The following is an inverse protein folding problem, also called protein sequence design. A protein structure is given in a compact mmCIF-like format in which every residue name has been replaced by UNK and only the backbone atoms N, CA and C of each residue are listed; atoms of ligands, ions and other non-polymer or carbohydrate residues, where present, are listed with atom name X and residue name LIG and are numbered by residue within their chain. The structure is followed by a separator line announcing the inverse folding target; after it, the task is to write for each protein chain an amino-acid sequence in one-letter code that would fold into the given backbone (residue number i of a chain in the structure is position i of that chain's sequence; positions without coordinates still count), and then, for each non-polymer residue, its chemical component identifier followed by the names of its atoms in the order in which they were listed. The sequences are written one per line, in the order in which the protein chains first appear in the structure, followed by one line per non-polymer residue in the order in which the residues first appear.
data_IF_027026175779
#
_entry.id   IF_027026175779
#
_cell.length_a   1.000
_cell.length_b   1.000
_cell.length_c   1.000
_cell.angle_alpha   90.00
_cell.angle_beta   90.00
_cell.angle_gamma   90.00
#
_symmetry.space_group_name_H-M   'P 1'
#
loop_
_entity.id
_entity.type
_entity.pdbx_description
1 polymer ?
#
# COMPACT_ATOMS: atom_id res chain seq x y z
N UNK A 1 14.37 -37.42 11.79
CA UNK A 1 15.20 -36.43 10.90
C UNK A 1 16.30 -36.47 10.12
N UNK A 2 17.12 -37.46 10.44
CA UNK A 2 18.25 -37.53 9.06
C UNK A 2 17.79 -38.02 8.02
N UNK A 3 16.86 -38.84 7.28
CA UNK A 3 16.45 -39.09 6.48
C UNK A 3 16.26 -38.10 5.34
N UNK A 4 15.32 -36.73 6.44
CA UNK A 4 15.19 -35.96 5.32
C UNK A 4 15.81 -35.00 4.44
N UNK A 5 16.75 -34.99 5.20
CA UNK A 5 18.16 -34.04 5.08
C UNK A 5 19.01 -34.78 3.96
N UNK A 6 19.32 -35.84 3.91
CA UNK A 6 19.72 -36.69 2.90
C UNK A 6 19.27 -36.83 1.57
N UNK A 7 17.51 -36.13 1.78
CA UNK A 7 16.60 -36.39 0.44
C UNK A 7 16.80 -35.37 -0.26
N UNK A 8 17.28 -34.12 0.81
CA UNK A 8 16.93 -32.37 0.44
C UNK A 8 18.20 -32.46 -0.35
N UNK A 9 19.76 -33.08 0.03
CA UNK A 9 21.06 -32.95 -0.50
C UNK A 9 20.78 -33.44 -2.01
N UNK A 10 21.08 -32.61 -3.43
CA UNK A 10 21.57 -32.95 -4.41
C UNK A 10 22.76 -33.74 -4.35
N UNK A 11 21.97 -34.97 -5.56
CA UNK A 11 23.06 -35.86 -6.08
C UNK A 11 25.25 -35.09 -6.32
N UNK A 12 26.10 -35.43 -6.01
CA UNK A 12 27.21 -35.08 -6.17
C UNK A 12 27.48 -34.21 -7.42
N UNK A 13 27.02 -34.53 -8.97
CA UNK A 13 27.14 -33.63 -10.04
C UNK A 13 26.27 -32.43 -10.13
N UNK A 14 24.95 -32.46 -9.44
CA UNK A 14 23.81 -31.57 -9.18
C UNK A 14 23.98 -30.65 -7.74
N UNK A 15 25.06 -30.79 -6.79
CA UNK A 15 25.44 -30.19 -6.11
C UNK A 15 26.01 -28.39 -6.77
N UNK A 16 26.74 -28.39 -7.57
CA UNK A 16 27.25 -27.06 -8.24
C UNK A 16 26.03 -26.57 -8.80
N UNK A 17 25.57 -26.70 -9.69
CA UNK A 17 24.09 -26.09 -10.48
C UNK A 17 23.12 -25.90 -9.57
N UNK A 18 22.88 -26.62 -8.44
CA UNK A 18 22.03 -26.10 -7.59
C UNK A 18 22.63 -24.69 -6.59
N UNK A 19 23.45 -24.87 -6.00
CA UNK A 19 24.28 -24.24 -5.38
C UNK A 19 24.28 -23.06 -6.33
N UNK A 20 24.78 -22.94 -7.13
CA UNK A 20 24.61 -21.72 -8.38
C UNK A 20 23.21 -21.08 -8.62
N UNK A 21 22.48 -21.78 -8.64
CA UNK A 21 20.76 -21.63 -9.67
C UNK A 21 20.57 -21.07 -7.71
N UNK A 22 20.87 -21.57 -6.80
CA UNK A 22 20.04 -20.91 -5.35
C UNK A 22 20.70 -19.23 -4.58
N UNK A 23 22.40 -19.59 -5.42
CA UNK A 23 23.01 -18.14 -4.95
C UNK A 23 22.43 -17.28 -5.73
N UNK A 24 21.81 -17.51 -7.30
CA UNK A 24 20.93 -15.98 -8.45
C UNK A 24 19.87 -15.86 -7.34
N UNK A 25 19.12 -17.30 -7.44
CA UNK A 25 18.07 -17.10 -6.94
C UNK A 25 17.88 -15.79 -5.37
N UNK A 26 18.17 -16.04 -4.26
CA UNK A 26 19.16 -15.44 -3.37
C UNK A 26 19.40 -14.11 -3.68
N UNK A 27 20.26 -13.50 -4.42
CA UNK A 27 21.09 -12.95 -5.06
C UNK A 27 19.88 -11.40 -5.53
N UNK A 28 19.31 -12.19 -6.18
CA UNK A 28 17.93 -11.40 -7.19
C UNK A 28 16.84 -11.27 -6.30
N UNK A 29 16.54 -11.89 -5.07
CA UNK A 29 15.55 -11.79 -3.92
C UNK A 29 16.07 -10.47 -3.42
N UNK A 30 17.33 -10.65 -2.77
CA UNK A 30 17.87 -9.79 -1.97
C UNK A 30 17.98 -8.53 -2.63
N UNK A 31 18.36 -8.36 -4.26
CA UNK A 31 18.40 -7.16 -4.51
C UNK A 31 16.91 -6.48 -5.26
N UNK A 32 16.02 -7.17 -5.49
CA UNK A 32 14.43 -7.04 -5.12
C UNK A 32 14.05 -6.40 -3.72
N UNK A 33 14.53 -7.24 -2.87
CA UNK A 33 14.55 -6.41 -1.88
C UNK A 33 14.66 -4.42 -1.23
N UNK A 34 16.12 -4.75 -1.85
CA UNK A 34 16.47 -3.86 -1.81
C UNK A 34 16.08 -2.81 -2.63
N UNK A 35 16.00 -2.48 -3.88
CA UNK A 35 15.38 -1.95 -5.03
C UNK A 35 13.76 -1.39 -4.52
N UNK A 36 13.35 -1.63 -4.08
CA UNK A 36 11.46 -1.83 -3.66
C UNK A 36 11.38 -1.55 -2.19
N UNK A 37 12.61 -0.87 -2.08
CA UNK A 37 12.72 -0.38 -0.45
C UNK A 37 11.94 -1.03 0.56
N UNK A 38 11.84 -2.29 0.46
CA UNK A 38 10.51 -3.55 0.98
C UNK A 38 10.40 -2.82 2.31
N UNK A 39 11.90 -2.57 3.66
CA UNK A 39 11.54 -2.48 5.17
C UNK A 39 11.05 -1.37 5.41
N UNK A 40 10.51 -0.02 4.19
CA UNK A 40 9.80 0.82 4.34
C UNK A 40 8.01 1.09 4.74
N UNK A 41 8.01 -0.49 4.06
CA UNK A 41 6.69 -0.89 4.16
C UNK A 41 6.03 -1.54 5.38
N UNK A 42 6.68 -1.19 6.67
CA UNK A 42 6.64 -1.86 8.28
C UNK A 42 6.36 -0.65 8.82
N UNK A 43 6.57 0.51 8.18
CA UNK A 43 6.54 2.09 9.00
C UNK A 43 5.60 2.84 8.40
N UNK A 44 4.27 3.69 9.11
CA UNK A 44 3.14 4.50 8.22
C UNK A 44 4.06 5.80 7.84
N UNK A 45 4.86 5.90 7.16
CA UNK A 45 5.30 6.77 6.42
C UNK A 45 4.59 6.97 5.44
N UNK A 46 3.78 8.58 4.87
CA UNK A 46 2.81 8.59 3.57
C UNK A 46 4.10 8.12 2.09
N UNK A 47 5.42 8.74 2.44
CA UNK A 47 6.16 8.52 1.46
C UNK A 47 6.25 7.14 0.92
N UNK A 48 6.40 5.91 1.89
CA UNK A 48 6.59 4.59 1.25
C UNK A 48 5.15 4.23 0.26
N UNK A 49 3.83 4.98 0.11
CA UNK A 49 3.29 4.29 -0.31
C UNK A 49 3.36 5.44 -1.91
N UNK A 50 4.34 6.21 -2.41
CA UNK A 50 5.22 6.74 -3.16
C UNK A 50 6.06 5.77 -3.81
N UNK A 51 6.56 5.02 -3.60
CA UNK A 51 7.44 3.76 -3.89
C UNK A 51 7.15 3.32 -5.25
N UNK A 52 5.65 3.38 -5.88
CA UNK A 52 5.17 3.23 -6.47
C UNK A 52 4.53 4.50 -7.33
N UNK A 53 5.15 4.77 -8.47
CA UNK A 53 4.40 6.14 -9.06
C UNK A 53 2.85 5.63 -9.52
N UNK A 54 2.36 4.85 -9.40
CA UNK A 54 1.21 4.20 -9.90
C UNK A 54 -0.15 5.52 -8.41
N UNK A 55 0.88 5.04 -7.42
CA UNK A 55 -0.08 5.77 -6.31
C UNK A 55 0.03 7.68 -6.33
N UNK A 56 0.86 8.49 -7.13
CA UNK A 56 1.44 9.95 -7.38
C UNK A 56 0.34 10.28 -7.08
N UNK A 57 -1.41 10.40 -7.60
CA UNK A 57 -2.24 11.01 -7.85
C UNK A 57 -2.57 11.00 -6.13
N UNK A 58 -3.08 9.77 -5.48
CA UNK A 58 -3.27 9.17 -4.38
C UNK A 58 -2.57 10.18 -3.39
N UNK A 59 -1.23 10.46 -3.40
CA UNK A 59 -0.32 11.01 -2.62
C UNK A 59 -0.96 12.72 -2.91
N UNK A 60 -0.81 13.06 -3.82
CA UNK A 60 -0.57 14.77 -4.50
C UNK A 60 -1.72 15.05 -3.54
N UNK A 61 -3.38 14.15 -3.82
CA UNK A 61 -4.14 14.54 -3.33
C UNK A 61 -4.61 14.70 -1.98
N UNK A 62 -4.33 13.37 -1.20
CA UNK A 62 -4.32 13.10 0.02
C UNK A 62 -3.16 14.82 0.73
N UNK A 63 -2.19 14.66 0.46
CA UNK A 63 -1.44 15.63 1.31
C UNK A 63 -2.10 17.47 1.05
N UNK A 64 -2.60 17.46 -0.03
CA UNK A 64 -3.44 18.99 -0.49
C UNK A 64 -4.56 18.97 0.05
N UNK A 65 -5.53 17.64 0.80
CA UNK A 65 -6.49 17.34 1.62
C UNK A 65 -6.65 17.74 2.87
N UNK A 66 -7.94 18.06 2.97
CA UNK A 66 -7.62 18.21 4.85
C UNK A 66 -7.15 16.92 5.52
N UNK A 67 -7.02 15.98 5.22
CA UNK A 67 -6.39 14.97 5.76
C UNK A 67 -4.60 15.21 5.81
N UNK A 68 -4.19 15.70 4.96
CA UNK A 68 -2.80 15.65 4.44
C UNK A 68 -1.76 16.19 5.59
N UNK A 69 -2.45 17.04 6.60
CA UNK A 69 -1.85 16.92 7.83
C UNK A 69 -1.80 16.40 9.09
N UNK A 70 -3.14 15.55 9.64
CA UNK A 70 -3.50 15.33 10.55
C UNK A 70 -3.48 13.85 10.74
N UNK A 71 -3.57 12.95 9.17
CA UNK A 71 -3.99 11.45 9.03
C UNK A 71 -2.97 11.12 8.04
N UNK A 72 -2.16 10.36 8.49
CA UNK A 72 -1.39 9.06 7.41
C UNK A 72 -1.85 8.28 6.28
N UNK A 73 -1.47 7.89 5.55
CA UNK A 73 -2.39 6.45 4.41
C UNK A 73 -2.98 5.72 4.98
N UNK A 74 -2.21 5.04 5.87
CA UNK A 74 -2.39 4.04 6.63
C UNK A 74 -3.62 4.38 7.83
N UNK A 75 -3.55 5.30 8.28
CA UNK A 75 -4.62 6.01 9.21
C UNK A 75 -5.92 5.63 8.87
N UNK A 76 -6.07 5.62 7.36
CA UNK A 76 -7.54 5.85 7.16
C UNK A 76 -6.96 4.42 5.99
N UNK A 77 -6.43 4.04 5.15
CA UNK A 77 -6.61 2.71 4.79
C UNK A 77 -6.09 1.54 5.61
N UNK A 78 -5.94 1.36 6.83
CA UNK A 78 -5.20 0.26 7.48
C UNK A 78 -6.32 0.18 8.77
N UNK A 79 -6.74 -0.96 9.44
CA UNK A 79 -6.90 -1.30 10.85
C UNK A 79 -6.16 -0.78 11.68
N UNK A 80 -7.05 -0.33 12.78
CA UNK A 80 -6.09 0.07 13.43
C UNK A 80 -6.80 -0.83 15.64
N UNK A 81 -7.74 -1.36 14.79
CA UNK A 81 -8.47 -2.14 16.42
C UNK A 81 -7.45 -3.66 16.96
N UNK A 82 -6.30 -3.49 16.20
CA UNK A 82 -5.04 -4.30 16.60
C UNK A 82 -3.79 -4.63 15.99
N UNK A 83 -2.95 -4.79 16.62
CA UNK A 83 -1.20 -5.20 15.72
C UNK A 83 -1.56 -6.26 14.90
N UNK A 84 -2.34 -7.39 15.19
CA UNK A 84 -2.04 -8.52 14.25
C UNK A 84 -3.00 -8.02 13.06
N UNK A 85 -4.13 -7.43 13.02
CA UNK A 85 -5.24 -7.58 11.90
C UNK A 85 -4.77 -6.46 11.18
N UNK A 86 -3.87 -5.39 11.95
CA UNK A 86 -3.34 -4.22 10.95
C UNK A 86 -1.85 -5.10 10.02
N UNK A 87 -0.60 -5.77 10.75
CA UNK A 87 0.06 -6.26 9.92
C UNK A 87 -0.62 -7.38 8.66
N UNK A 88 -1.47 -8.16 8.93
CA UNK A 88 -1.91 -8.78 8.49
C UNK A 88 -2.68 -8.79 7.10
N UNK A 89 -3.47 -7.39 7.08
CA UNK A 89 -4.74 -6.50 6.42
C UNK A 89 -2.85 -6.32 5.50
N UNK A 90 -2.20 -5.06 5.99
CA UNK A 90 -0.82 -4.54 4.93
C UNK A 90 -0.22 -5.59 4.18
N UNK A 91 -0.18 -7.00 4.99
CA UNK A 91 0.38 -7.56 4.05
C UNK A 91 0.00 -8.33 2.76
N UNK A 92 -1.15 -8.62 3.10
CA UNK A 92 -2.25 -9.01 2.32
C UNK A 92 -2.78 -8.18 0.77
N UNK A 93 -3.05 -7.18 1.45
CA UNK A 93 -3.13 -6.36 0.42
C UNK A 93 -1.44 -5.14 -0.29
N UNK A 94 -0.61 -5.03 0.10
CA UNK A 94 0.61 -5.24 -0.33
C UNK A 94 1.02 -6.23 -1.27
N UNK A 95 0.92 -7.62 -0.77
CA UNK A 95 1.10 -8.44 -2.31
C UNK A 95 0.14 -8.53 -3.47
N UNK A 96 -1.27 -8.04 -3.35
CA UNK A 96 -2.17 -7.54 -4.07
C UNK A 96 -1.79 -6.40 -5.03
N UNK A 97 -1.46 -5.42 -4.37
CA UNK A 97 -0.48 -4.54 -4.96
C UNK A 97 0.67 -4.88 -5.99
N UNK A 98 1.57 -5.31 -4.91
CA UNK A 98 2.97 -5.81 -5.98
C UNK A 98 2.62 -6.72 -6.99
N UNK A 99 1.97 -7.66 -6.71
CA UNK A 99 0.87 -8.54 -8.14
C UNK A 99 0.27 -7.78 -8.92
N UNK A 100 -0.77 -6.44 -9.03
CA UNK A 100 -1.27 -5.96 -10.32
C UNK A 100 -0.25 -5.17 -10.78
N UNK A 101 0.80 -4.62 -10.21
CA UNK A 101 1.45 -3.23 -10.44
C UNK A 101 2.39 -3.84 -11.51
N UNK A 102 3.14 -4.99 -10.68
CA UNK A 102 4.07 -6.18 -11.61
C UNK A 102 3.97 -6.20 -12.71
N UNK A 103 2.41 -6.92 -12.82
CA UNK A 103 1.90 -7.31 -14.29
C UNK A 103 0.67 -6.24 -14.97
N UNK A 104 1.56 -4.76 -14.66
CA UNK A 104 0.60 -3.89 -15.20
C UNK A 104 -0.73 -4.19 -15.72
N UNK A 105 -1.73 -4.43 -14.31
CA UNK A 105 -3.06 -5.07 -14.33
C UNK A 105 -3.90 -3.83 -13.73
N UNK A 106 -3.44 -2.38 -13.56
CA UNK A 106 -4.06 -1.50 -12.98
C UNK A 106 -5.12 -1.03 -13.75
N UNK A 107 -6.26 -0.91 -13.36
CA UNK A 107 -7.25 0.23 -13.93
C UNK A 107 -6.41 1.96 -14.44
N UNK A 108 -7.23 2.43 -14.88
CA UNK A 108 -6.71 4.04 -15.17
C UNK A 108 -7.85 4.62 -14.15
N UNK A 109 -8.86 3.93 -13.30
CA UNK A 109 -9.23 4.41 -12.29
C UNK A 109 -9.35 3.37 -11.18
N UNK A 110 -8.27 3.20 -10.46
CA UNK A 110 -8.29 2.57 -9.33
C UNK A 110 -9.41 2.74 -7.89
N UNK A 111 -9.65 1.04 -7.77
CA UNK A 111 -11.11 1.27 -7.02
C UNK A 111 -10.82 0.54 -5.57
N UNK A 112 -11.23 1.13 -4.49
CA UNK A 112 -10.92 0.28 -3.47
C UNK A 112 -11.77 -0.78 -2.97
N UNK A 113 -11.30 -2.09 -2.76
CA UNK A 113 -11.86 -3.19 -2.77
C UNK A 113 -12.80 -3.43 -1.58
N UNK A 114 -14.01 -3.71 -0.90
CA UNK A 114 -14.40 -4.08 -0.01
C UNK A 114 -14.16 -3.88 1.48
N UNK A 115 -13.20 -4.67 1.70
CA UNK A 115 -11.72 -4.72 3.04
C UNK A 115 -11.58 -3.50 3.10
N UNK A 116 -11.45 -2.85 2.09
CA UNK A 116 -10.46 -1.33 2.05
C UNK A 116 -11.62 -0.25 2.40
N UNK A 117 -12.76 -0.27 1.87
CA UNK A 117 -13.94 0.31 1.73
C UNK A 117 -14.24 0.26 3.62
N UNK A 118 -14.56 -0.80 3.66
CA UNK A 118 -14.42 -0.83 5.33
C UNK A 118 -13.93 -0.74 6.03
N UNK A 119 -12.28 -0.87 6.54
CA UNK A 119 -11.59 0.22 6.70
C UNK A 119 -11.42 1.26 6.67
N UNK A 120 -11.51 2.55 6.13
CA UNK A 120 -11.71 3.63 5.85
C UNK A 120 -12.71 4.03 6.27
N UNK A 121 -13.98 3.31 6.40
CA UNK A 121 -15.08 3.56 6.90
C UNK A 121 -15.03 3.43 8.61
N UNK A 122 -14.67 2.42 9.53
CA UNK A 122 -14.05 2.45 10.31
C UNK A 122 -12.97 3.43 10.83
N UNK A 123 -12.12 4.26 9.96
CA UNK A 123 -11.60 4.78 10.56
C UNK A 123 -11.94 6.21 10.60
N UNK A 124 -12.71 6.71 9.33
CA UNK A 124 -13.47 7.73 9.82
C UNK A 124 -14.10 7.67 10.66
N UNK A 125 -15.28 6.80 11.59
CA UNK A 125 -15.77 7.05 12.45
C UNK A 125 -14.80 6.68 13.70
N UNK A 126 -13.96 6.46 13.57
CA UNK A 126 -12.88 6.03 14.62
C UNK A 126 -12.61 7.91 15.33
N UNK A 127 -11.81 8.41 14.64
CA UNK A 127 -11.54 10.26 14.04
C UNK A 127 -13.00 11.20 14.24
N UNK A 128 -13.87 10.40 13.98
CA UNK A 128 -14.97 11.58 13.80
C UNK A 128 -16.26 11.31 14.81
N UNK A 129 -15.96 10.26 15.66
CA UNK A 129 -17.19 9.73 16.34
C UNK A 129 -17.29 10.60 17.29
N UNK A 130 -17.16 11.67 17.68
CA UNK A 130 -17.48 12.73 18.91
C UNK A 130 -18.41 13.80 17.56
N UNK A 131 -18.32 13.53 17.12
CA UNK A 131 -18.99 14.63 15.54
C UNK A 131 -19.95 14.07 15.05
N UNK A 132 -20.14 12.53 15.05
CA UNK A 132 -21.27 12.07 14.42
C UNK A 132 -22.81 11.43 15.20
N UNK A 133 -23.76 12.02 15.51
CA UNK A 133 -24.38 11.59 16.46
C UNK A 133 -24.94 10.23 16.22
N UNK A 134 -25.03 9.28 17.61
CA UNK A 134 -25.44 8.02 17.22
C UNK A 134 -26.36 7.40 16.18
N UNK A 135 -27.77 8.58 16.44
CA UNK A 135 -28.47 8.41 15.07
C UNK A 135 -28.05 8.59 14.08
N UNK A 136 -27.40 10.08 13.59
CA UNK A 136 -26.82 9.78 12.47
C UNK A 136 -25.95 8.85 11.82
N UNK A 137 -25.31 8.31 12.96
CA UNK A 137 -24.65 6.56 12.88
C UNK A 137 -25.30 5.53 12.12
N UNK A 138 -26.58 5.38 12.81
CA UNK A 138 -27.67 4.56 12.23
C UNK A 138 -27.81 5.07 10.51
N UNK A 139 -28.00 5.72 10.25
CA UNK A 139 -28.10 6.18 8.58
C UNK A 139 -26.90 6.33 7.52
N UNK A 140 -25.98 6.13 8.56
CA UNK A 140 -24.65 6.33 7.62
C UNK A 140 -23.57 5.02 7.77
N UNK A 141 -23.84 3.99 8.78
CA UNK A 141 -23.58 2.67 8.91
C UNK A 141 -24.44 1.40 8.60
N UNK A 142 -23.85 1.47 7.41
CA UNK A 142 -24.03 -0.50 7.23
C UNK A 142 -25.43 -1.07 7.44
N UNK A 143 -26.48 -0.04 7.42
CA UNK A 143 -27.70 -0.88 7.29
C UNK A 143 -28.81 0.66 7.79
N UNK A 144 -29.12 0.96 6.60
CA UNK A 144 -30.62 1.92 6.83
C UNK A 144 -31.77 1.22 6.83
N UNK A 145 -32.51 1.82 7.51
CA UNK A 145 -33.61 1.50 8.77
C UNK A 145 -34.70 1.21 7.25
N UNK A 146 -34.70 1.85 6.15
CA UNK A 146 -35.82 2.07 5.21
C UNK A 146 -34.92 1.01 3.42
N UNK A 147 -33.61 0.69 3.31
CA UNK A 147 -33.14 0.57 2.53
C UNK A 147 -32.26 -0.38 2.17
N UNK A 148 -32.30 -1.53 3.85
CA UNK A 148 -30.75 -1.94 3.83
C UNK A 148 -29.27 -1.79 3.17
N UNK A 149 -29.29 -0.95 2.50
CA UNK A 149 -27.93 -0.49 2.16
C UNK A 149 -27.55 0.48 2.82
N UNK A 150 -25.89 0.00 3.25
CA UNK A 150 -25.45 1.42 4.14
C UNK A 150 -24.74 2.15 3.24
N UNK A 151 -24.74 3.89 3.86
CA UNK A 151 -23.88 4.53 3.18
C UNK A 151 -22.39 4.86 3.86
N UNK A 152 -21.28 5.23 2.62
CA UNK A 152 -20.02 5.49 3.36
C UNK A 152 -20.23 7.35 3.80
N UNK A 153 -19.03 7.29 4.18
CA UNK A 153 -19.25 8.85 4.73
C UNK A 153 -18.41 9.51 3.68
N UNK A 154 -17.96 9.51 2.64
CA UNK A 154 -17.52 9.85 1.23
C UNK A 154 -18.10 10.11 0.47
N UNK A 155 -19.89 9.48 0.32
CA UNK A 155 -20.48 9.29 -0.70
C UNK A 155 -21.31 10.92 -0.46
N UNK A 156 -21.46 11.47 0.81
CA UNK A 156 -21.60 13.11 1.17
C UNK A 156 -20.58 13.37 1.03
N UNK A 157 -19.01 13.40 1.76
CA UNK A 157 -17.73 13.92 1.60
C UNK A 157 -17.25 13.59 0.86
N UNK A 158 -18.04 13.90 -0.49
CA UNK A 158 -17.37 13.74 -1.89
C UNK A 158 -15.78 14.08 -2.28
N UNK A 159 -15.33 15.01 -2.04
CA UNK A 159 -14.35 15.86 -1.74
C UNK A 159 -13.30 14.67 -1.32
N UNK A 160 -13.30 13.99 -0.37
CA UNK A 160 -12.59 13.22 0.23
C UNK A 160 -12.97 11.74 0.27
N UNK A 161 -12.13 10.64 0.07
CA UNK A 161 -10.70 10.62 -0.10
C UNK A 161 -10.47 10.74 -1.23
N UNK A 162 -9.41 11.55 -2.01
CA UNK A 162 -8.61 11.99 -2.74
C UNK A 162 -9.23 12.76 -4.12
N UNK A 163 -10.39 13.71 -3.63
CA UNK A 163 -10.64 14.65 -3.98
C UNK A 163 -12.09 13.87 -5.27
N UNK A 164 -12.75 14.60 -5.78
CA UNK A 164 -14.22 13.90 -7.15
C UNK A 164 -13.40 12.83 -8.75
N UNK A 165 -12.28 13.53 -8.82
CA UNK A 165 -11.69 13.07 -10.38
C UNK A 165 -10.55 12.73 -9.90
N UNK A 166 -10.86 10.86 -10.03
CA UNK A 166 -9.86 9.72 -9.86
C UNK A 166 -9.30 9.14 -11.11
N UNK A 167 -8.56 8.98 -11.38
CA UNK A 167 -7.29 8.30 -12.60
C UNK A 167 -5.83 8.52 -12.08
N UNK A 168 -5.28 7.66 -12.98
CA UNK A 168 -3.54 7.58 -12.52
C UNK A 168 -3.23 8.51 -13.55
N UNK A 169 -4.16 9.41 -14.19
CA UNK A 169 -3.25 10.82 -14.82
C UNK A 169 -4.45 12.09 -14.30
N UNK A 170 -4.85 11.83 -13.30
CA UNK A 170 -5.69 13.35 -12.23
C UNK A 170 -4.94 14.09 -12.12
N UNK A 171 -3.54 13.96 -11.92
CA UNK A 171 -2.85 14.74 -11.41
C UNK A 171 -1.15 14.78 -12.03
N UNK A 172 -1.50 15.28 -13.80
CA UNK A 172 0.37 15.39 -14.44
C UNK A 172 1.07 15.93 -14.02
N UNK A 173 1.26 16.95 -13.32
CA UNK A 173 2.09 17.85 -12.89
C UNK A 173 2.55 17.95 -11.51
N UNK A 174 1.88 17.43 -10.23
CA UNK A 174 1.68 17.49 -9.13
C UNK A 174 3.67 17.22 -8.51
N UNK A 175 3.38 18.17 -8.20
CA UNK A 175 4.79 18.05 -7.41
C UNK A 175 4.71 17.39 -5.96
N UNK A 176 5.36 16.09 -6.10
CA UNK A 176 5.42 15.73 -4.34
C UNK A 176 6.91 14.89 -4.42
N UNK A 177 7.07 15.17 -2.80
CA UNK A 177 8.38 14.13 -2.92
C UNK A 177 8.78 13.20 -3.59
N UNK A 178 9.87 13.24 -3.88
CA UNK A 178 10.57 11.83 -5.08
C UNK A 178 11.15 11.07 -4.29
N UNK A 179 10.68 10.15 -4.13
CA UNK A 179 11.85 8.80 -2.82
C UNK A 179 13.01 9.08 -4.21
N UNK A 180 14.17 9.49 -3.25
CA UNK A 180 15.53 8.80 -3.91
C UNK A 180 15.58 7.56 -4.95
N UNK A 181 16.06 7.68 -5.98
CA UNK A 181 15.88 6.21 -6.65
C UNK A 181 17.04 5.73 -5.66
N UNK A 182 16.84 4.33 -5.75
CA UNK A 182 17.85 3.47 -4.80
C UNK A 182 18.94 3.01 -5.54
N UNK A 183 20.10 4.24 -6.10
CA UNK A 183 21.04 4.07 -6.76
C UNK A 183 22.52 4.00 -5.66
N UNK A 184 23.18 3.08 -6.29
CA UNK A 184 24.57 2.94 -5.45
C UNK A 184 25.10 4.13 -5.32
N UNK A 185 26.34 4.45 -4.14
CA UNK A 185 26.88 5.81 -3.99
C UNK A 185 27.75 5.96 -5.02
N UNK A 186 28.16 4.87 -5.81
CA UNK A 186 29.43 5.65 -7.06
C UNK A 186 28.61 6.00 -8.13
N UNK A 187 26.97 5.26 -8.75
CA UNK A 187 26.34 6.40 -9.47
C UNK A 187 25.92 7.18 -9.19
N UNK A 188 25.49 7.58 -7.91
CA UNK A 188 25.44 8.92 -7.23
C UNK A 188 25.92 9.72 -7.64
N UNK A 189 27.65 9.55 -7.13
CA UNK A 189 28.63 10.65 -6.71
C UNK A 189 29.20 10.62 -8.59
N UNK A 190 28.99 9.42 -9.31
CA UNK A 190 28.68 9.54 -11.03
C UNK A 190 28.21 10.93 -11.85
N UNK A 191 26.72 11.02 -10.89
CA UNK A 191 25.74 12.18 -11.70
C UNK A 191 25.91 13.42 -10.75
N UNK A 192 26.27 13.19 -9.67
CA UNK A 192 26.67 15.12 -9.18
C UNK A 192 27.92 15.46 -9.84
N UNK A 193 28.97 15.27 -9.75
CA UNK A 193 30.22 15.53 -10.41
C UNK A 193 30.23 15.87 -12.18
N UNK A 194 28.91 15.53 -12.37
CA UNK A 194 28.72 16.27 -14.21
C UNK A 194 27.94 17.45 -13.75
#
# INVERSE_FOLDING_TARGET
MKNIFKRLIPPENWKVPVIVTLGIFFGLGFFVIYISNAFSYLSDDPKTCINCHVMNPQYATWERGSHGKVATCNDCHVPQDNFIRKYWFKANDGLRHATYFTLRWEPQVIQIKDAGKNAVQENCIRCHNNLVHPVGLRAISNKNVQDQTGKYCWECHRETPHGRVHSLSSTPYARIPQNKMSITNWLEKFIQEK
#
